data_IF_942989713643
#
_entry.id   IF_942989713643
#
_cell.length_a   1.000
_cell.length_b   1.000
_cell.length_c   1.000
_cell.angle_alpha   90.00
_cell.angle_beta   90.00
_cell.angle_gamma   90.00
#
_symmetry.space_group_name_H-M   'P 1'
#
loop_
_entity.id
_entity.type
_entity.pdbx_description
1 polymer ?
#
# COMPACT_ATOMS: atom_id res chain seq x y z
N UNK A 1 3.00 -10.43 11.16
CA UNK A 1 3.85 -11.77 10.94
C UNK A 1 3.06 -13.21 10.40
N UNK A 2 3.16 -13.22 9.61
CA UNK A 2 2.77 -14.09 8.56
C UNK A 2 3.30 -15.53 8.75
N UNK A 3 3.05 -16.12 10.04
CA UNK A 3 3.38 -17.47 9.43
C UNK A 3 2.98 -18.99 8.05
N UNK A 4 4.00 -18.70 7.34
CA UNK A 4 4.16 -20.14 6.60
C UNK A 4 3.92 -21.37 6.85
N UNK A 5 3.17 -22.19 6.98
CA UNK A 5 3.14 -23.39 7.97
C UNK A 5 3.60 -24.67 6.59
N UNK A 6 4.45 -24.49 5.62
CA UNK A 6 4.82 -25.18 5.20
C UNK A 6 6.48 -25.42 5.38
N UNK A 7 7.06 -24.53 5.72
CA UNK A 7 8.74 -24.32 6.29
C UNK A 7 8.49 -23.19 7.59
N UNK A 8 8.21 -24.46 8.63
CA UNK A 8 9.12 -24.01 9.98
C UNK A 8 10.32 -23.09 10.43
N UNK A 9 11.45 -23.11 10.07
CA UNK A 9 12.71 -22.85 10.39
C UNK A 9 12.82 -21.22 9.52
N UNK A 10 12.40 -20.57 8.74
CA UNK A 10 12.41 -19.44 8.42
C UNK A 10 10.97 -18.35 8.92
N UNK A 11 10.78 -17.96 9.67
CA UNK A 11 10.06 -16.52 9.66
C UNK A 11 10.53 -15.63 8.98
N UNK A 12 9.68 -15.23 7.21
CA UNK A 12 10.02 -14.77 6.52
C UNK A 12 9.32 -13.52 7.14
N UNK A 13 9.58 -11.98 7.80
CA UNK A 13 9.31 -10.43 8.09
C UNK A 13 8.71 -10.02 6.77
N UNK A 14 7.52 -10.11 6.63
CA UNK A 14 7.06 -9.05 4.88
C UNK A 14 6.71 -7.81 6.41
N UNK A 15 6.92 -6.84 5.13
CA UNK A 15 6.88 -5.50 5.99
C UNK A 15 6.11 -4.99 4.63
N UNK A 16 4.60 -4.57 5.01
CA UNK A 16 3.46 -3.96 4.11
C UNK A 16 3.82 -2.56 4.20
N UNK A 17 4.49 -1.65 3.11
CA UNK A 17 4.53 -0.16 3.23
C UNK A 17 2.82 0.46 2.55
N UNK A 18 2.83 1.65 3.16
CA UNK A 18 1.19 2.39 2.85
C UNK A 18 1.81 2.83 1.27
N UNK A 19 0.87 2.50 0.80
CA UNK A 19 0.84 3.42 -0.72
C UNK A 19 0.91 4.73 -0.68
N UNK A 20 2.16 5.60 -1.51
CA UNK A 20 2.28 6.87 -1.20
C UNK A 20 2.61 7.21 -2.71
N UNK A 21 1.04 8.78 -2.73
CA UNK A 21 1.06 9.42 -3.77
C UNK A 21 1.14 10.64 -3.72
N UNK A 22 2.12 11.19 -4.50
CA UNK A 22 2.18 12.44 -5.16
C UNK A 22 1.29 13.23 -5.66
N UNK A 23 0.28 14.46 -4.85
CA UNK A 23 -0.67 14.97 -5.52
C UNK A 23 -0.42 16.51 -5.57
N UNK A 24 -0.85 17.00 -6.78
CA UNK A 24 -1.01 18.39 -6.96
C UNK A 24 -2.32 19.02 -7.23
N UNK A 25 -2.29 20.25 -6.26
CA UNK A 25 -3.78 20.85 -6.76
C UNK A 25 -3.40 22.66 -7.41
N UNK A 26 -3.82 22.45 -8.40
CA UNK A 26 -3.75 24.05 -9.30
C UNK A 26 -5.42 24.80 -9.17
N UNK A 27 -4.98 25.99 -9.51
CA UNK A 27 -5.95 26.96 -8.98
C UNK A 27 -6.97 27.09 -10.45
N UNK A 28 -7.93 26.84 -10.89
CA UNK A 28 -8.31 26.32 -12.60
C UNK A 28 -8.06 27.69 -13.19
N UNK A 29 -8.64 28.87 -12.32
CA UNK A 29 -8.59 29.92 -13.08
C UNK A 29 -7.21 30.53 -13.67
N UNK A 30 -5.83 30.52 -13.04
CA UNK A 30 -4.88 30.57 -13.64
C UNK A 30 -3.81 29.81 -13.53
N UNK A 31 -4.53 28.40 -13.55
CA UNK A 31 -3.16 27.13 -13.56
C UNK A 31 -2.37 27.27 -12.60
N UNK A 32 -2.14 27.93 -11.64
CA UNK A 32 -1.06 27.94 -10.53
C UNK A 32 -1.26 27.24 -9.31
N UNK A 33 0.04 26.29 -9.24
CA UNK A 33 0.36 25.12 -8.36
C UNK A 33 -0.62 26.39 -6.95
N UNK A 34 -1.45 25.46 -6.43
CA UNK A 34 -1.67 26.07 -4.83
C UNK A 34 -1.51 24.90 -4.13
N UNK A 35 -1.24 23.09 -4.29
CA UNK A 35 -0.44 22.62 -3.08
C UNK A 35 0.42 21.45 -3.90
N UNK A 36 0.93 20.51 -3.45
CA UNK A 36 2.89 19.94 -4.02
C UNK A 36 2.70 18.93 -2.31
N UNK A 37 1.45 17.84 -2.18
CA UNK A 37 1.84 17.36 -0.88
C UNK A 37 1.68 16.07 -1.53
N UNK A 38 2.37 14.85 -0.63
CA UNK A 38 2.20 13.76 -0.96
C UNK A 38 1.27 12.91 0.45
N UNK A 39 0.42 12.29 -0.24
CA UNK A 39 -0.26 11.23 0.66
C UNK A 39 0.04 9.97 0.74
N UNK A 40 -0.15 9.37 2.28
CA UNK A 40 -0.50 8.08 2.46
C UNK A 40 -1.52 7.58 2.48
N UNK A 41 -1.89 6.61 1.73
CA UNK A 41 -3.13 5.57 2.28
C UNK A 41 -2.32 4.54 2.92
N UNK A 42 -3.49 4.04 4.36
CA UNK A 42 -3.27 3.47 4.68
C UNK A 42 -4.02 1.97 4.45
N UNK A 43 -3.75 0.87 4.88
CA UNK A 43 -4.59 -0.48 4.64
C UNK A 43 -4.57 -1.73 5.05
N UNK A 44 -5.04 -2.75 5.02
CA UNK A 44 -4.75 -3.92 5.79
C UNK A 44 -3.50 -4.62 5.93
N UNK A 45 -2.87 -4.52 6.56
CA UNK A 45 -1.22 -5.13 7.03
C UNK A 45 -1.71 -6.41 7.67
N UNK A 46 -1.28 -7.43 6.69
CA UNK A 46 -1.37 -9.33 6.65
C UNK A 46 -2.92 -9.36 6.24
N UNK A 47 -3.61 -9.32 4.99
CA UNK A 47 -4.59 -9.76 4.74
C UNK A 47 -4.46 -11.29 5.07
N UNK A 48 -5.78 -11.98 4.86
CA UNK A 48 -6.42 -13.40 5.39
C UNK A 48 -5.36 -14.01 4.39
N UNK A 49 -5.54 -14.22 3.03
CA UNK A 49 -5.05 -14.55 1.66
C UNK A 49 -4.48 -14.03 1.14
N UNK A 50 -2.93 -14.17 0.93
CA UNK A 50 -2.23 -13.62 0.05
C UNK A 50 -1.71 -14.62 -0.93
N UNK A 51 -1.53 -13.49 -2.31
CA UNK A 51 -1.64 -14.69 -3.36
C UNK A 51 -0.21 -13.96 -4.04
N UNK A 52 0.82 -14.76 -4.14
CA UNK A 52 2.21 -14.20 -4.49
C UNK A 52 2.46 -15.62 -6.07
N UNK A 53 3.71 -15.49 -6.45
CA UNK A 53 3.98 -16.23 -7.66
C UNK A 53 5.04 -17.05 -6.74
N UNK A 54 4.92 -18.46 -6.87
CA UNK A 54 6.22 -19.05 -6.33
C UNK A 54 6.35 -19.83 -7.72
N UNK A 55 7.71 -20.44 -7.41
CA UNK A 55 8.00 -21.12 -8.94
C UNK A 55 8.55 -22.34 -8.40
N UNK A 56 8.18 -23.25 -9.80
CA UNK A 56 7.74 -24.71 -9.29
C UNK A 56 9.03 -25.46 -8.13
N UNK A 57 9.60 -25.26 -8.47
CA UNK A 57 11.60 -25.54 -7.76
C UNK A 57 11.68 -25.00 -6.71
N UNK A 58 11.06 -23.50 -6.17
CA UNK A 58 11.33 -23.10 -4.99
C UNK A 58 10.84 -22.11 -4.49
N UNK A 59 10.12 -22.70 -3.73
CA UNK A 59 9.04 -21.59 -2.79
C UNK A 59 10.19 -20.78 -1.68
N UNK A 60 10.87 -19.38 -2.84
CA UNK A 60 11.55 -18.05 -2.12
C UNK A 60 10.65 -16.94 -0.88
N UNK A 61 9.12 -17.64 -0.34
CA UNK A 61 7.60 -16.74 -0.03
C UNK A 61 7.95 -15.69 -0.78
N UNK A 62 6.61 -14.79 0.08
CA UNK A 62 6.31 -13.91 -0.70
C UNK A 62 7.16 -12.60 -0.24
N UNK A 63 7.23 -12.22 -1.84
CA UNK A 63 7.95 -10.48 -1.79
C UNK A 63 7.88 -9.50 -0.88
N UNK A 64 9.12 -8.98 -0.94
CA UNK A 64 9.09 -8.10 0.52
C UNK A 64 8.23 -7.05 0.32
N UNK A 65 7.85 -6.74 -1.05
CA UNK A 65 7.48 -4.98 -1.59
C UNK A 65 5.79 -4.78 -1.75
N UNK A 66 5.71 -6.06 -1.66
CA UNK A 66 4.33 -5.91 -1.03
C UNK A 66 3.26 -5.02 -0.11
N UNK A 67 2.47 -3.68 -0.93
CA UNK A 67 2.28 -2.37 -0.47
C UNK A 67 0.93 -3.17 0.53
N UNK A 68 0.31 -2.30 1.20
CA UNK A 68 -0.81 -2.65 1.80
C UNK A 68 -2.12 -2.73 1.04
N UNK A 69 -3.10 -3.25 1.05
CA UNK A 69 -4.69 -3.31 0.01
C UNK A 69 -5.31 -2.32 0.83
N UNK A 70 -5.27 -1.22 -0.04
CA UNK A 70 -6.14 -0.53 0.44
C UNK A 70 -7.47 -0.18 0.03
N UNK A 71 -8.72 -0.35 1.26
CA UNK A 71 -9.89 -0.16 0.83
C UNK A 71 -10.67 0.94 -0.11
N UNK A 72 -11.62 0.84 -0.46
CA UNK A 72 -12.34 2.04 -1.64
C UNK A 72 -12.80 3.18 -0.39
N UNK A 73 -12.72 2.69 1.08
CA UNK A 73 -12.60 3.80 1.85
C UNK A 73 -11.81 4.36 2.93
N UNK A 74 -10.84 3.60 2.84
CA UNK A 74 -9.42 4.14 2.87
C UNK A 74 -8.90 5.26 1.88
N UNK A 75 -9.37 4.59 0.36
CA UNK A 75 -8.66 6.09 -0.59
C UNK A 75 -9.61 6.96 -0.50
N UNK A 76 -10.78 7.11 0.49
CA UNK A 76 -11.92 8.14 -0.15
C UNK A 76 -11.11 9.15 1.37
N UNK A 77 -10.88 8.36 2.52
CA UNK A 77 -10.84 8.78 3.79
C UNK A 77 -9.35 9.54 3.09
N UNK A 78 -8.29 9.06 2.38
CA UNK A 78 -7.02 10.00 2.12
C UNK A 78 -6.89 11.02 1.65
N UNK A 79 -8.03 11.41 0.75
CA UNK A 79 -7.84 12.16 -0.25
C UNK A 79 -9.21 13.14 0.16
N UNK A 80 -9.14 13.34 1.61
CA UNK A 80 -10.88 14.09 1.68
C UNK A 80 -10.10 15.43 2.53
N UNK A 81 -9.26 15.13 2.92
CA UNK A 81 -8.44 16.32 3.33
C UNK A 81 -8.36 17.00 2.36
N UNK A 82 -8.00 16.84 1.10
CA UNK A 82 -7.17 17.72 -0.10
C UNK A 82 -8.76 18.60 -0.73
N UNK A 83 -9.74 17.92 -0.28
CA UNK A 83 -11.47 18.45 -1.38
C UNK A 83 -11.55 19.64 -0.36
N UNK A 84 -11.95 18.65 1.24
CA UNK A 84 -12.12 20.09 1.98
C UNK A 84 -11.51 21.26 2.65
N UNK A 85 -11.56 22.77 2.21
CA UNK A 85 -10.77 23.79 2.68
C UNK A 85 -10.87 23.96 4.31
#
# INVERSE_FOLDING_TARGET
>A
MHENKTCPEFPHEVTFPKVAIPVKAYELRTGRLVSDTKIEIGGTSCPRTMHYTSYPSTDLGPPSDLQVEASAADVRAAFAGLVTP
#
